data_IF_622581724996
#
_entry.id   IF_622581724996
#
_cell.length_a   1.000
_cell.length_b   1.000
_cell.length_c   1.000
_cell.angle_alpha   90.00
_cell.angle_beta   90.00
_cell.angle_gamma   90.00
#
_symmetry.space_group_name_H-M   'P 1'
#
loop_
_entity.id
_entity.type
_entity.pdbx_description
1 polymer ?
#
# COMPACT_ATOMS: atom_id res chain seq x y z
N UNK A 1 3.34 10.05 -6.67
CA UNK A 1 2.57 9.61 -7.65
C UNK A 1 3.71 8.58 -8.30
N UNK A 2 2.36 6.92 -8.30
CA UNK A 2 3.49 6.23 -9.28
C UNK A 2 3.26 5.81 -10.23
N UNK A 3 2.25 6.92 -11.26
CA UNK A 3 3.02 6.81 -12.85
C UNK A 3 4.09 7.46 -13.15
N UNK A 4 4.78 7.10 -14.27
CA UNK A 4 5.92 7.27 -14.60
C UNK A 4 7.03 7.26 -13.45
N UNK A 5 7.07 6.80 -12.57
CA UNK A 5 8.50 6.47 -11.57
C UNK A 5 9.04 4.92 -11.84
N UNK A 6 9.94 5.55 -11.61
CA UNK A 6 11.17 3.98 -11.53
C UNK A 6 11.28 3.66 -10.50
N UNK A 7 10.89 2.29 -9.98
CA UNK A 7 11.35 1.87 -8.77
C UNK A 7 12.75 1.05 -9.04
N UNK A 8 13.20 1.53 -7.53
CA UNK A 8 15.04 0.36 -7.08
C UNK A 8 14.46 -0.60 -7.05
N UNK A 9 13.83 -0.94 -6.23
CA UNK A 9 13.13 -2.33 -6.06
C UNK A 9 11.99 -2.88 -5.57
N UNK A 10 11.72 -4.12 -6.17
CA UNK A 10 10.00 -4.52 -5.65
C UNK A 10 10.26 -5.67 -5.04
N UNK A 11 9.57 -5.93 -4.17
CA UNK A 11 9.46 -7.28 -2.78
C UNK A 11 8.21 -7.31 -3.00
N UNK A 12 7.70 -8.94 -3.47
CA UNK A 12 6.60 -9.61 -3.24
C UNK A 12 6.42 -10.35 -1.92
N UNK A 13 5.32 -10.52 -1.27
CA UNK A 13 5.22 -11.50 -0.33
C UNK A 13 6.20 -11.21 0.66
N UNK A 14 6.20 -9.79 1.32
CA UNK A 14 7.68 -10.28 2.12
C UNK A 14 6.95 -10.27 3.93
N UNK A 15 7.51 -10.94 4.57
CA UNK A 15 7.39 -11.51 5.70
C UNK A 15 7.86 -10.82 6.91
N UNK A 16 7.35 -9.93 7.66
CA UNK A 16 7.68 -8.93 9.12
C UNK A 16 7.47 -9.79 9.88
N UNK A 17 8.49 -10.34 10.82
CA UNK A 17 8.25 -10.72 12.20
C UNK A 17 9.02 -10.43 13.58
N UNK A 18 8.38 -10.50 14.60
CA UNK A 18 9.07 -10.52 15.97
C UNK A 18 8.74 -11.26 16.16
N UNK A 19 8.98 -11.93 17.88
CA UNK A 19 8.54 -12.88 18.72
C UNK A 19 7.17 -12.99 18.78
N UNK A 20 6.43 -11.77 18.88
CA UNK A 20 4.92 -11.81 19.15
C UNK A 20 3.78 -11.14 18.18
N UNK A 21 4.66 -11.17 16.92
CA UNK A 21 3.91 -10.71 15.93
C UNK A 21 4.73 -10.62 14.38
N UNK A 22 3.58 -10.85 13.30
CA UNK A 22 3.89 -11.00 12.28
C UNK A 22 3.14 -10.47 11.26
N UNK A 23 3.44 -10.11 10.00
CA UNK A 23 2.63 -9.74 9.17
C UNK A 23 3.20 -9.75 7.89
N UNK A 24 2.27 -10.07 6.73
CA UNK A 24 2.67 -10.54 5.34
C UNK A 24 2.86 -9.12 4.55
N UNK A 25 3.17 -8.82 3.62
CA UNK A 25 3.08 -7.38 3.08
C UNK A 25 2.77 -7.97 1.44
N UNK A 26 1.74 -7.63 0.51
CA UNK A 26 1.77 -8.13 -0.85
C UNK A 26 2.81 -7.94 -2.17
N UNK A 27 3.07 -6.45 -1.53
CA UNK A 27 4.21 -5.34 -2.59
C UNK A 27 5.16 -4.39 -1.79
N UNK A 28 6.07 -4.36 -1.52
CA UNK A 28 6.97 -3.14 -1.43
C UNK A 28 7.71 -2.82 -2.81
N UNK A 29 7.63 -1.57 -2.71
CA UNK A 29 7.88 -0.91 -4.12
C UNK A 29 9.05 0.34 -3.28
N UNK A 30 10.25 0.21 -3.97
CA UNK A 30 11.47 1.32 -3.25
C UNK A 30 11.69 2.22 -4.35
N UNK A 31 11.93 3.64 -4.02
CA UNK A 31 12.10 4.82 -4.83
C UNK A 31 12.91 5.64 -4.19
N UNK A 32 14.13 5.70 -4.51
CA UNK A 32 14.94 6.42 -3.14
C UNK A 32 14.65 6.11 -1.94
N UNK A 33 14.57 7.19 -1.49
CA UNK A 33 14.25 7.05 -0.07
C UNK A 33 12.64 7.35 0.72
N UNK A 34 12.06 6.47 -0.55
CA UNK A 34 10.49 6.17 -0.26
C UNK A 34 10.53 4.64 -0.59
N UNK A 35 9.08 4.57 0.28
CA UNK A 35 8.77 2.95 0.08
C UNK A 35 7.33 3.07 0.30
N UNK A 36 6.64 2.30 -0.81
CA UNK A 36 5.21 2.13 -1.33
C UNK A 36 5.04 1.14 -0.85
N UNK A 37 4.14 0.54 0.34
CA UNK A 37 3.16 -0.39 0.86
C UNK A 37 2.07 -0.39 0.25
N UNK A 38 1.78 -1.72 -0.46
CA UNK A 38 0.77 -1.71 -1.78
C UNK A 38 0.16 -3.14 -1.05
N UNK A 39 -1.01 -2.99 -0.84
CA UNK A 39 -1.88 -4.39 -0.95
C UNK A 39 -3.00 -4.61 -1.92
N UNK A 40 -2.75 -5.89 -1.96
CA UNK A 40 -3.84 -6.42 -3.58
C UNK A 40 -5.15 -6.94 -2.98
N UNK A 41 -6.38 -6.05 -3.15
CA UNK A 41 -7.58 -6.79 -2.92
C UNK A 41 -8.49 -7.10 -4.27
N UNK A 42 -9.26 -7.71 -4.91
CA UNK A 42 -9.74 -8.17 -5.52
C UNK A 42 -10.83 -7.38 -5.60
N UNK A 43 -12.01 -6.98 -4.67
CA UNK A 43 -12.92 -5.69 -4.29
C UNK A 43 -12.04 -4.94 -2.88
N UNK A 44 -12.55 -4.18 -2.58
CA UNK A 44 -11.85 -2.90 -1.83
C UNK A 44 -13.28 -2.91 -0.72
N UNK A 45 -13.13 -3.18 0.58
CA UNK A 45 -13.92 -3.07 1.44
C UNK A 45 -13.69 -2.02 2.49
N UNK A 46 -14.58 -1.44 3.33
CA UNK A 46 -14.10 -0.18 4.72
C UNK A 46 -13.25 -0.96 5.28
N UNK A 47 -13.12 -2.18 5.86
CA UNK A 47 -12.04 -2.84 6.58
C UNK A 47 -10.81 -3.03 6.22
N UNK A 48 -10.71 -2.81 4.80
CA UNK A 48 -9.60 -3.06 4.22
C UNK A 48 -9.09 -1.65 4.52
N UNK A 49 -9.31 -0.33 4.30
CA UNK A 49 -8.65 0.48 4.40
C UNK A 49 -8.31 1.00 5.69
N UNK A 50 -8.93 0.00 6.99
CA UNK A 50 -8.57 0.25 8.25
C UNK A 50 -7.62 -0.53 8.30
N UNK A 51 -7.18 -1.78 8.04
CA UNK A 51 -6.38 -3.01 8.11
C UNK A 51 -4.87 -2.27 7.49
N UNK A 52 -5.00 -2.01 6.39
CA UNK A 52 -4.05 -1.19 5.72
C UNK A 52 -3.47 -0.25 6.83
N UNK A 53 -3.96 0.85 7.21
CA UNK A 53 -3.89 2.31 7.51
C UNK A 53 -2.81 1.33 9.49
N UNK A 54 -3.61 1.06 10.18
CA UNK A 54 -4.04 0.15 11.38
C UNK A 54 -2.48 -0.82 11.78
N UNK A 55 -3.15 -1.58 10.85
CA UNK A 55 -2.25 -2.95 11.14
C UNK A 55 -0.79 -3.46 10.12
N UNK A 56 -1.32 -2.94 8.62
CA UNK A 56 0.49 -2.90 8.11
C UNK A 56 1.07 -1.66 7.56
N UNK A 57 -0.11 -0.92 7.66
CA UNK A 57 0.83 0.59 7.84
C UNK A 57 1.58 0.86 8.96
N UNK A 58 0.68 0.76 10.38
CA UNK A 58 1.10 0.84 11.65
C UNK A 58 2.18 -0.06 12.11
N UNK A 59 2.37 -1.53 11.76
CA UNK A 59 3.44 -2.06 12.13
C UNK A 59 4.41 -2.88 11.11
N UNK A 60 4.85 -1.69 10.24
CA UNK A 60 5.84 -1.71 9.24
C UNK A 60 7.18 -1.64 9.86
N UNK A 61 7.46 -0.35 10.89
CA UNK A 61 8.93 -0.31 11.00
C UNK A 61 8.83 -1.32 12.81
N UNK A 62 7.93 -1.72 13.16
CA UNK A 62 8.30 -2.44 14.79
C UNK A 62 8.81 -3.71 13.47
N UNK A 63 7.77 -4.18 12.70
CA UNK A 63 8.36 -5.40 11.70
C UNK A 63 9.65 -5.94 10.89
N UNK A 64 9.83 -4.35 10.35
CA UNK A 64 10.59 -3.95 9.67
C UNK A 64 11.49 -3.04 9.45
N UNK A 65 12.47 -2.93 10.68
CA UNK A 65 12.98 -1.85 11.29
C UNK A 65 14.24 -1.37 10.26
N UNK A 66 14.43 -1.88 9.59
CA UNK A 66 15.73 -1.75 8.47
C UNK A 66 15.27 -0.62 7.58
N UNK A 67 14.09 -0.43 7.63
CA UNK A 67 13.06 0.88 6.75
C UNK A 67 12.98 1.86 7.39
N UNK A 68 13.14 1.94 8.43
CA UNK A 68 12.64 3.10 9.67
C UNK A 68 12.93 4.39 8.80
N UNK A 69 14.16 4.63 7.74
CA UNK A 69 14.54 5.88 7.08
C UNK A 69 13.92 6.19 5.55
N UNK A 70 13.19 5.23 5.51
CA UNK A 70 12.18 5.33 4.57
C UNK A 70 10.89 6.08 4.36
N UNK A 71 10.42 7.41 3.53
CA UNK A 71 9.31 7.77 3.84
C UNK A 71 8.41 6.66 3.06
N UNK A 72 7.25 6.36 4.38
CA UNK A 72 6.37 5.84 4.00
C UNK A 72 5.31 6.18 2.91
N UNK A 73 4.63 5.34 2.29
CA UNK A 73 3.18 5.36 1.51
C UNK A 73 2.50 3.83 1.25
N UNK A 74 1.12 4.32 1.43
CA UNK A 74 -0.08 3.46 1.60
C UNK A 74 -0.46 3.14 0.16
N UNK A 75 -0.72 1.69 -0.46
CA UNK A 75 -1.20 1.93 -1.39
C UNK A 75 -2.12 0.38 -1.50
N UNK A 76 -3.57 0.96 -2.13
CA UNK A 76 -4.27 -0.68 -2.89
C UNK A 76 -4.06 -0.99 -3.82
N UNK A 77 -4.18 -1.78 -4.67
CA UNK A 77 -4.46 -2.64 -5.91
C UNK A 77 -5.53 -3.14 -5.83
N UNK A 78 -6.47 -3.12 -6.69
CA UNK A 78 -7.53 -3.55 -7.16
C UNK A 78 -8.36 -3.66 -8.18
N UNK A 79 -9.40 -4.41 -8.33
CA UNK A 79 -10.61 -4.78 -9.83
C UNK A 79 -11.66 -3.92 -9.42
N UNK A 80 -11.96 -3.49 -8.03
CA UNK A 80 -12.82 -2.81 -7.95
C UNK A 80 -13.31 -2.51 -6.82
N UNK A 81 -13.66 -1.48 -6.53
CA UNK A 81 -14.13 -0.06 -5.73
C UNK A 81 -14.81 0.77 -5.47
N UNK A 82 -16.13 0.80 -4.71
CA UNK A 82 -16.90 1.93 -4.84
C UNK A 82 -16.67 3.25 -4.71
N UNK A 83 -17.64 4.01 -5.10
CA UNK A 83 -16.80 5.48 -4.71
C UNK A 83 -16.83 5.78 -3.74
N UNK A 84 -17.92 5.58 -3.07
CA UNK A 84 -17.82 6.18 -1.38
C UNK A 84 -16.39 5.61 -1.13
N UNK A 85 -16.28 4.52 -0.76
CA UNK A 85 -14.84 3.66 -0.54
C UNK A 85 -13.72 4.36 -1.24
N UNK A 86 -13.62 4.33 -2.25
CA UNK A 86 -12.40 4.97 -3.27
C UNK A 86 -12.27 6.45 -2.28
N UNK A 87 -13.17 7.49 -2.43
CA UNK A 87 -12.99 8.54 -1.68
C UNK A 87 -12.39 8.50 -0.32
N UNK A 88 -12.99 7.78 0.22
CA UNK A 88 -12.81 7.77 1.94
C UNK A 88 -11.01 7.16 2.04
N UNK A 89 -10.83 6.38 1.12
CA UNK A 89 -9.08 5.90 0.66
C UNK A 89 -7.96 7.16 0.79
N UNK A 90 -8.83 8.13 -0.62
CA UNK A 90 -8.19 8.75 -1.02
C UNK A 90 -8.07 9.77 0.14
N UNK A 91 -9.24 9.97 0.98
CA UNK A 91 -8.73 11.30 2.21
C UNK A 91 -8.45 11.06 3.15
N UNK A 92 -7.78 9.18 3.45
CA UNK A 92 -7.19 8.68 4.94
C UNK A 92 -5.38 8.54 3.79
N UNK A 93 -5.55 8.90 2.84
CA UNK A 93 -3.68 8.89 2.22
C UNK A 93 -3.21 7.59 1.65
N UNK A 94 -4.39 7.14 1.12
CA UNK A 94 -4.28 5.88 0.34
C UNK A 94 -4.17 6.14 -1.46
N UNK A 95 -3.20 5.52 -1.19
CA UNK A 95 -3.15 5.84 -2.95
C UNK A 95 -3.71 4.48 -3.48
N UNK A 96 -4.61 4.72 -5.17
CA UNK A 96 -5.70 3.93 -5.47
C UNK A 96 -5.15 3.37 -6.94
N UNK A 97 -4.67 1.92 -6.98
CA UNK A 97 -3.95 1.51 -8.34
C UNK A 97 -5.47 0.95 -9.01
N UNK A 98 -6.00 1.20 -9.81
CA UNK A 98 -7.46 0.51 -10.11
C UNK A 98 -6.62 -0.53 -11.45
N UNK A 99 -7.33 -1.50 -11.79
CA UNK A 99 -7.18 -1.97 -13.16
C UNK A 99 -8.64 -1.81 -13.71
N UNK A 100 -8.28 -1.53 -15.06
CA UNK A 100 -9.63 -1.20 -16.13
C UNK A 100 -9.13 -2.15 -17.18
N UNK A 101 -9.50 -3.40 -17.64
CA UNK A 101 -8.78 -4.42 -18.27
C UNK A 101 -7.58 -4.42 -18.55
N UNK A 102 -6.88 -3.99 -19.61
CA UNK A 102 -5.31 -4.23 -19.86
C UNK A 102 -4.51 -2.84 -19.30
N UNK A 103 -5.50 -1.96 -18.33
CA UNK A 103 -4.71 -0.87 -17.97
C UNK A 103 -5.02 -0.62 -16.48
N UNK A 104 -4.03 -0.10 -16.06
CA UNK A 104 -3.78 0.07 -14.53
C UNK A 104 -3.55 1.69 -14.45
N UNK A 105 -4.62 2.42 -13.56
CA UNK A 105 -5.32 3.45 -13.39
C UNK A 105 -4.47 3.68 -12.00
N UNK A 106 -3.88 4.90 -12.03
CA UNK A 106 -3.27 5.33 -10.52
C UNK A 106 -3.86 6.58 -10.86
N UNK A 107 -4.93 6.36 -9.07
CA UNK A 107 -4.87 7.45 -8.66
C UNK A 107 -4.62 7.79 -7.22
N UNK A 108 -3.97 8.81 -7.04
CA UNK A 108 -3.13 9.33 -5.94
C UNK A 108 -4.13 9.95 -5.00
N UNK A 109 -3.53 9.43 -3.47
CA UNK A 109 -4.04 9.97 -2.33
C UNK A 109 -4.29 11.67 -2.08
N UNK A 110 -5.32 11.45 -1.57
CA UNK A 110 -5.97 13.25 -1.15
C UNK A 110 -4.55 13.76 -0.16
N UNK A 111 -3.58 15.27 -0.74
CA UNK A 111 -2.72 16.20 -0.16
C UNK A 111 -3.21 16.00 1.09
#
# INVERSE_FOLDING_TARGET
MLVGKQFDSVFRNVVGSTRDSQEEYDILLFNGDSVFIIEVKYRVHPKDIDTLIKRKGGNFLLLLPQYRDFQRHLGLATFSIEDAVLQEALDRGITILQRRGDLIETIPAAA
#
